data_IF_293656756302
#
_entry.id   IF_293656756302
#
_cell.length_a   1.000
_cell.length_b   1.000
_cell.length_c   1.000
_cell.angle_alpha   90.00
_cell.angle_beta   90.00
_cell.angle_gamma   90.00
#
_symmetry.space_group_name_H-M   'P 1'
#
loop_
_entity.id
_entity.type
_entity.pdbx_description
1 polymer ?
#
# COMPACT_ATOMS: atom_id res chain seq x y z
N UNK A 1 1.43 43.13 49.62
CA UNK A 1 0.12 42.44 49.42
C UNK A 1 -0.31 41.77 48.56
N UNK A 2 -0.38 40.43 49.08
CA UNK A 2 -1.43 39.96 49.74
C UNK A 2 -2.84 39.87 48.81
N UNK A 3 -3.28 38.76 48.11
CA UNK A 3 -3.46 37.44 48.55
C UNK A 3 -4.22 36.46 47.55
N UNK A 4 -3.77 35.62 47.06
CA UNK A 4 -5.08 34.32 47.20
C UNK A 4 -6.14 34.22 47.85
N UNK A 5 -7.34 33.94 46.80
CA UNK A 5 -7.73 32.26 46.86
C UNK A 5 -8.98 32.32 46.27
N UNK A 6 -9.29 31.62 45.23
CA UNK A 6 -10.23 30.14 45.55
C UNK A 6 -11.10 29.62 45.77
N UNK A 7 -12.13 29.04 44.50
CA UNK A 7 -13.05 28.31 44.33
C UNK A 7 -13.63 28.03 43.06
N UNK A 8 -13.61 26.67 42.14
CA UNK A 8 -13.27 24.88 42.71
C UNK A 8 -15.19 24.90 42.72
N UNK A 9 -16.22 24.22 41.42
CA UNK A 9 -16.63 22.84 41.40
C UNK A 9 -17.18 22.60 39.97
N UNK A 10 -17.90 21.54 40.04
CA UNK A 10 -18.27 20.81 38.55
C UNK A 10 -17.17 20.63 37.75
N UNK A 11 -16.68 19.33 37.84
CA UNK A 11 -17.58 18.19 37.89
C UNK A 11 -17.42 17.49 36.04
N UNK A 12 -16.52 17.33 35.27
CA UNK A 12 -16.68 15.96 34.61
C UNK A 12 -17.73 15.25 34.27
N UNK A 13 -18.02 15.35 33.22
CA UNK A 13 -18.55 14.29 32.18
C UNK A 13 -18.19 13.93 30.68
N UNK A 14 -17.65 12.76 30.85
CA UNK A 14 -17.59 12.17 29.28
C UNK A 14 -18.62 11.87 28.50
N UNK A 15 -18.79 12.47 26.75
CA UNK A 15 -19.90 11.99 26.14
C UNK A 15 -18.87 10.79 25.21
N UNK A 16 -19.26 9.28 26.29
CA UNK A 16 -19.31 8.29 25.79
C UNK A 16 -20.60 7.19 26.20
N UNK A 17 -21.47 7.21 25.87
CA UNK A 17 -22.60 5.80 26.41
C UNK A 17 -21.86 4.75 25.78
N UNK A 18 -21.33 4.15 27.29
CA UNK A 18 -20.99 2.64 27.43
C UNK A 18 -20.85 2.52 28.88
N UNK A 19 -21.75 1.83 29.96
CA UNK A 19 -21.09 1.40 30.99
C UNK A 19 -20.46 0.04 31.33
N UNK A 20 -19.92 0.23 32.26
CA UNK A 20 -19.02 -0.93 32.15
C UNK A 20 -19.88 -2.37 33.24
N UNK A 21 -19.55 -3.53 32.78
CA UNK A 21 -20.24 -4.21 33.75
C UNK A 21 -19.36 -5.35 33.90
N UNK A 22 -19.01 -5.14 35.35
CA UNK A 22 -18.15 -6.19 36.16
C UNK A 22 -18.14 -7.41 36.31
N UNK A 23 -17.43 -8.44 35.66
CA UNK A 23 -17.22 -10.03 36.15
C UNK A 23 -15.90 -10.20 36.12
N UNK A 24 -15.13 -9.99 36.94
CA UNK A 24 -13.78 -11.03 37.10
C UNK A 24 -14.14 -12.60 37.24
N UNK A 25 -13.99 -13.76 36.29
CA UNK A 25 -13.71 -14.47 36.56
C UNK A 25 -12.42 -14.90 35.27
N UNK A 26 -11.11 -15.28 36.03
CA UNK A 26 -9.75 -15.74 35.05
C UNK A 26 -9.89 -16.41 33.71
N UNK A 27 -9.44 -15.94 32.96
CA UNK A 27 -8.77 -16.82 31.20
C UNK A 27 -7.42 -17.23 31.67
N UNK A 28 -7.43 -18.32 31.85
CA UNK A 28 -5.92 -19.00 31.49
C UNK A 28 -5.11 -18.42 30.20
N UNK A 29 -3.90 -18.40 30.31
CA UNK A 29 -3.08 -18.18 29.66
C UNK A 29 -3.23 -19.80 28.56
N UNK A 30 -3.01 -19.81 27.14
CA UNK A 30 -2.88 -21.03 26.61
C UNK A 30 -1.71 -21.61 27.19
N UNK A 31 -1.65 -23.24 27.49
CA UNK A 31 -0.78 -23.88 27.39
C UNK A 31 0.37 -24.09 26.60
N UNK A 32 1.58 -24.22 26.84
CA UNK A 32 2.74 -24.62 26.23
C UNK A 32 2.58 -26.21 25.86
N UNK A 33 3.12 -26.73 25.00
CA UNK A 33 2.98 -28.17 24.38
C UNK A 33 3.33 -29.10 25.36
N UNK A 34 3.77 -29.24 26.28
CA UNK A 34 4.18 -30.34 27.36
C UNK A 34 3.26 -31.11 28.00
N UNK A 35 2.00 -30.41 28.56
CA UNK A 35 0.86 -30.97 29.23
C UNK A 35 -0.30 -32.05 28.09
N UNK A 36 -0.02 -32.06 27.23
CA UNK A 36 -1.11 -33.11 26.54
C UNK A 36 -0.57 -34.36 26.54
N UNK A 37 0.57 -34.61 27.36
CA UNK A 37 0.94 -36.12 27.45
C UNK A 37 -0.03 -36.91 28.70
N UNK A 38 -0.50 -36.39 29.38
CA UNK A 38 -0.90 -36.90 30.72
C UNK A 38 -2.38 -37.59 30.64
N UNK A 39 -3.66 -36.91 29.39
CA UNK A 39 -4.64 -37.07 29.65
C UNK A 39 -5.19 -38.50 28.72
N UNK A 40 -4.27 -38.42 27.89
CA UNK A 40 -4.33 -39.76 27.01
C UNK A 40 -4.84 -41.29 27.95
N UNK A 41 -5.21 -41.56 29.07
CA UNK A 41 -4.92 -42.70 30.00
C UNK A 41 -6.66 -42.64 30.78
N UNK A 42 -7.77 -43.55 30.42
CA UNK A 42 -9.48 -43.39 30.75
C UNK A 42 -9.74 -42.59 29.68
N UNK A 43 -10.76 -43.28 28.42
CA UNK A 43 -12.04 -44.54 28.88
C UNK A 43 -12.84 -43.85 29.20
N UNK A 44 -14.07 -44.07 27.87
CA UNK A 44 -15.07 -44.29 27.84
C UNK A 44 -16.10 -43.60 27.93
N UNK A 45 -17.23 -43.26 26.65
CA UNK A 45 -18.46 -43.04 26.59
C UNK A 45 -18.96 -41.86 27.07
N UNK A 46 -19.72 -41.36 26.28
CA UNK A 46 -21.11 -40.26 26.07
C UNK A 46 -21.28 -39.09 25.58
N UNK A 47 -21.31 -38.58 24.50
CA UNK A 47 -22.81 -37.56 24.06
C UNK A 47 -22.81 -36.15 24.36
N UNK A 48 -23.08 -35.50 23.50
CA UNK A 48 -23.76 -34.10 23.58
C UNK A 48 -25.18 -33.71 22.67
N UNK A 49 -25.75 -33.25 23.37
CA UNK A 49 -27.23 -32.97 22.84
C UNK A 49 -28.36 -34.00 22.76
N UNK A 50 -29.41 -34.17 24.01
CA UNK A 50 -30.40 -34.55 24.44
C UNK A 50 -31.44 -34.33 23.42
N UNK A 51 -31.52 -35.36 22.34
CA UNK A 51 -32.97 -35.59 21.78
C UNK A 51 -32.83 -37.32 21.53
N UNK A 52 -33.89 -37.98 21.76
CA UNK A 52 -34.03 -39.53 21.84
C UNK A 52 -34.10 -39.69 20.18
N UNK A 53 -33.09 -40.72 20.08
CA UNK A 53 -33.62 -41.58 18.82
C UNK A 53 -34.85 -42.58 19.04
N UNK A 54 -35.34 -42.39 18.20
CA UNK A 54 -36.53 -43.03 17.52
C UNK A 54 -36.34 -43.74 16.07
N UNK A 55 -36.84 -45.32 16.11
CA UNK A 55 -36.31 -46.18 14.94
C UNK A 55 -37.70 -46.07 14.32
N UNK A 56 -37.61 -45.98 12.89
CA UNK A 56 -38.27 -46.47 11.97
C UNK A 56 -37.68 -45.95 10.64
N UNK A 57 -37.84 -46.63 9.53
CA UNK A 57 -38.07 -48.06 8.85
C UNK A 57 -37.39 -48.04 7.54
N UNK A 58 -37.14 -48.71 6.92
CA UNK A 58 -36.89 -49.56 5.42
C UNK A 58 -37.49 -48.85 3.87
N UNK A 59 -36.61 -48.86 2.86
CA UNK A 59 -37.03 -48.55 1.46
C UNK A 59 -36.68 -47.17 0.67
N UNK A 60 -35.74 -46.98 -0.08
CA UNK A 60 -36.09 -46.80 -1.72
C UNK A 60 -34.63 -46.84 -2.03
N UNK A 61 -34.40 -47.88 -3.02
CA UNK A 61 -34.22 -48.17 -4.60
C UNK A 61 -32.71 -47.54 -4.57
N UNK A 62 -31.56 -48.90 -4.97
CA UNK A 62 -30.42 -48.59 -5.75
C UNK A 62 -30.69 -48.16 -7.21
N UNK A 63 -30.10 -46.82 -7.58
CA UNK A 63 -29.77 -46.77 -9.07
C UNK A 63 -28.06 -46.88 -9.10
N UNK A 64 -27.50 -47.64 -9.67
CA UNK A 64 -26.09 -47.48 -9.91
C UNK A 64 -26.16 -46.73 -11.58
N UNK A 65 -25.26 -46.04 -10.75
CA UNK A 65 -24.85 -45.11 -12.41
C UNK A 65 -23.16 -45.34 -12.43
N UNK A 66 -22.33 -46.19 -13.48
CA UNK A 66 -21.42 -46.11 -13.96
C UNK A 66 -21.00 -44.77 -14.39
N UNK A 67 -19.97 -43.96 -13.48
CA UNK A 67 -18.85 -42.81 -14.21
C UNK A 67 -17.73 -43.31 -14.23
N UNK A 68 -16.98 -43.46 -15.16
CA UNK A 68 -15.43 -43.83 -15.03
C UNK A 68 -14.59 -42.78 -14.47
N UNK A 69 -14.21 -43.43 -12.92
CA UNK A 69 -13.01 -42.47 -12.09
C UNK A 69 -11.95 -42.90 -12.91
N UNK A 70 -11.78 -41.58 -13.36
CA UNK A 70 -9.85 -41.50 -14.12
C UNK A 70 -9.36 -41.57 -13.04
N UNK A 71 -8.57 -42.09 -12.28
CA UNK A 71 -7.59 -41.97 -11.54
C UNK A 71 -6.56 -41.49 -11.91
N UNK A 72 -6.49 -39.50 -11.44
CA UNK A 72 -4.97 -38.73 -11.45
C UNK A 72 -4.11 -39.39 -10.48
N UNK A 73 -3.08 -40.07 -10.87
CA UNK A 73 -1.95 -40.64 -10.51
C UNK A 73 -1.46 -39.14 -9.04
N UNK A 74 -1.68 -39.18 -8.05
CA UNK A 74 -1.26 -38.27 -7.61
C UNK A 74 0.19 -38.12 -6.62
N UNK A 75 0.87 -38.61 -7.20
CA UNK A 75 2.25 -38.79 -6.87
C UNK A 75 2.89 -36.74 -7.33
N UNK A 76 2.30 -36.42 -6.68
CA UNK A 76 3.34 -34.92 -6.37
C UNK A 76 2.66 -33.55 -5.76
N UNK A 77 1.44 -34.46 -4.63
CA UNK A 77 1.00 -32.93 -4.06
C UNK A 77 1.84 -33.41 -2.64
N UNK A 78 2.00 -32.50 -2.02
CA UNK A 78 2.65 -32.54 -0.59
C UNK A 78 1.56 -31.93 0.21
N UNK A 79 0.86 -32.93 0.51
CA UNK A 79 -0.38 -33.17 1.42
C UNK A 79 -0.16 -32.26 2.92
N UNK A 80 0.37 -31.42 2.49
CA UNK A 80 0.23 -30.18 3.92
C UNK A 80 -0.47 -29.38 3.95
N UNK A 81 -1.86 -30.00 4.85
CA UNK A 81 -2.80 -28.30 4.88
C UNK A 81 -2.08 -27.22 5.42
N UNK A 82 -3.10 -26.13 4.73
CA UNK A 82 -2.34 -24.90 4.62
C UNK A 82 -1.98 -24.40 5.94
N UNK A 83 -2.81 -24.60 7.23
CA UNK A 83 -2.31 -24.64 8.30
C UNK A 83 -0.81 -24.79 9.50
N UNK A 84 -0.86 -26.15 8.58
CA UNK A 84 0.97 -26.75 8.60
C UNK A 84 1.83 -26.18 8.20
N UNK A 85 1.59 -25.33 7.03
CA UNK A 85 2.94 -24.84 6.44
C UNK A 85 3.20 -23.38 7.64
N UNK A 86 4.28 -23.78 8.31
CA UNK A 86 4.95 -22.67 9.13
C UNK A 86 5.05 -21.67 7.83
N UNK A 87 4.19 -20.43 8.67
CA UNK A 87 4.57 -18.62 7.78
C UNK A 87 5.78 -18.93 7.11
N UNK A 88 6.42 -18.59 5.66
CA UNK A 88 7.73 -18.02 5.67
C UNK A 88 8.45 -17.24 6.50
N UNK A 89 9.74 -17.52 7.49
CA UNK A 89 10.28 -16.96 7.60
C UNK A 89 10.32 -15.89 7.03
N UNK A 90 10.08 -14.26 7.60
CA UNK A 90 10.22 -13.27 7.16
C UNK A 90 11.84 -12.81 7.15
N UNK A 91 12.92 -13.13 6.36
CA UNK A 91 14.45 -12.56 6.85
C UNK A 91 14.12 -11.02 7.21
N UNK A 92 14.55 -10.47 8.43
CA UNK A 92 14.55 -9.07 8.93
C UNK A 92 15.48 -8.43 7.53
N UNK A 93 14.67 -7.30 6.97
CA UNK A 93 15.19 -6.36 6.11
C UNK A 93 15.48 -5.35 6.76
N UNK A 94 16.96 -4.62 5.65
CA UNK A 94 17.33 -2.98 6.36
C UNK A 94 15.33 -2.13 6.06
N UNK A 95 14.82 -2.70 5.17
CA UNK A 95 13.02 -1.81 4.99
C UNK A 95 12.38 -1.96 6.35
N UNK A 96 12.53 -3.13 7.71
CA UNK A 96 11.99 -3.38 8.53
C UNK A 96 12.29 -2.61 9.82
N UNK A 97 13.55 -2.40 10.09
CA UNK A 97 14.38 -1.19 11.01
C UNK A 97 13.65 0.14 10.92
N UNK A 98 12.62 0.28 9.51
CA UNK A 98 12.53 2.14 9.55
C UNK A 98 11.24 2.04 9.95
N UNK A 99 10.41 1.10 9.90
CA UNK A 99 9.10 0.69 10.25
C UNK A 99 8.27 1.43 9.22
N UNK A 100 8.50 1.26 7.93
CA UNK A 100 7.69 1.38 7.19
C UNK A 100 6.40 1.87 6.97
N UNK A 101 5.74 2.89 6.43
CA UNK A 101 4.09 2.82 6.11
C UNK A 101 3.77 4.32 4.98
N UNK A 102 3.26 3.31 4.35
CA UNK A 102 2.57 4.04 2.88
C UNK A 102 1.48 4.86 2.93
N UNK A 103 1.46 6.23 2.96
CA UNK A 103 0.65 7.00 2.89
C UNK A 103 0.18 7.62 2.04
N UNK A 104 -0.83 8.42 1.42
CA UNK A 104 -1.35 9.45 0.43
C UNK A 104 -0.54 10.79 0.42
N UNK A 105 -0.31 11.27 -0.49
CA UNK A 105 0.70 12.90 -0.01
C UNK A 105 -0.27 13.68 -0.02
N UNK A 106 -0.14 14.88 0.75
CA UNK A 106 -0.77 16.02 1.03
C UNK A 106 -0.24 17.35 0.48
N UNK A 107 -0.81 18.82 0.30
CA UNK A 107 -0.47 19.49 0.20
C UNK A 107 0.82 20.16 1.82
N UNK A 108 0.15 19.67 2.84
CA UNK A 108 1.36 19.80 4.04
C UNK A 108 2.33 19.45 3.86
N UNK A 109 2.56 18.12 2.78
CA UNK A 109 3.66 17.42 2.59
C UNK A 109 4.67 17.80 1.42
N UNK A 110 4.54 19.14 0.91
CA UNK A 110 5.28 19.91 -0.05
C UNK A 110 6.47 19.54 0.78
N UNK A 111 6.84 20.44 1.46
CA UNK A 111 8.13 20.82 1.83
C UNK A 111 9.34 19.66 1.95
N UNK A 112 8.48 18.52 2.60
CA UNK A 112 9.21 16.83 2.68
C UNK A 112 9.27 16.71 1.50
N UNK A 113 8.50 16.53 0.16
CA UNK A 113 8.92 16.08 -1.24
C UNK A 113 10.03 17.02 -1.73
N UNK A 114 9.80 17.99 -1.41
CA UNK A 114 11.40 19.16 -1.77
C UNK A 114 12.44 18.21 -0.93
N UNK A 115 12.62 18.35 0.00
CA UNK A 115 13.46 17.32 0.59
C UNK A 115 13.86 16.47 -0.24
N UNK A 116 13.07 15.44 -0.23
CA UNK A 116 13.04 14.03 -0.98
C UNK A 116 14.17 13.83 -2.72
N UNK A 117 13.11 15.28 -3.07
CA UNK A 117 14.02 15.51 -4.59
C UNK A 117 15.06 15.53 -4.69
N UNK A 118 15.73 16.23 -3.22
CA UNK A 118 17.24 16.59 -3.20
C UNK A 118 18.08 15.12 -4.17
N UNK A 119 17.57 13.76 -4.28
CA UNK A 119 18.02 12.99 -4.74
C UNK A 119 18.23 13.40 -6.11
N UNK A 120 17.53 14.26 -6.93
CA UNK A 120 18.14 14.11 -8.11
C UNK A 120 18.93 14.93 -8.52
N UNK A 121 19.40 15.72 -10.07
CA UNK A 121 20.39 16.71 -10.27
C UNK A 121 19.29 17.88 -10.37
N UNK A 122 19.75 19.00 -10.39
CA UNK A 122 19.25 20.17 -10.27
C UNK A 122 18.26 20.70 -10.82
N UNK A 123 18.51 20.00 -12.67
CA UNK A 123 17.90 20.07 -13.41
C UNK A 123 16.69 19.29 -13.57
N UNK A 124 16.72 18.04 -12.79
CA UNK A 124 15.55 17.31 -12.96
C UNK A 124 14.53 17.58 -11.79
N UNK A 125 15.09 18.26 -10.81
CA UNK A 125 14.08 18.20 -9.94
C UNK A 125 12.65 18.81 -10.24
N UNK A 126 11.52 18.21 -9.54
CA UNK A 126 10.55 19.20 -9.46
C UNK A 126 10.41 20.18 -8.29
N UNK A 127 9.99 21.42 -9.17
CA UNK A 127 9.84 23.01 -7.93
C UNK A 127 8.88 22.89 -7.41
N UNK A 128 8.67 23.51 -6.11
CA UNK A 128 8.21 23.90 -4.93
C UNK A 128 6.93 24.38 -5.80
N UNK A 129 6.20 24.87 -6.87
CA UNK A 129 5.31 25.14 -7.27
C UNK A 129 4.85 23.88 -7.75
N UNK A 130 5.40 23.16 -8.40
CA UNK A 130 4.93 22.16 -9.14
C UNK A 130 4.57 20.70 -8.20
N UNK A 131 5.42 20.88 -6.60
CA UNK A 131 4.75 20.08 -6.14
C UNK A 131 3.43 20.61 -5.35
N UNK A 132 3.11 21.62 -5.24
CA UNK A 132 1.95 22.15 -4.76
C UNK A 132 0.40 22.16 -5.54
N UNK A 133 1.14 22.48 -6.87
CA UNK A 133 0.05 21.99 -7.86
C UNK A 133 -0.70 20.81 -8.09
N UNK A 134 0.61 20.06 -8.27
CA UNK A 134 0.69 18.57 -8.54
C UNK A 134 -0.57 17.80 -6.95
N UNK A 135 -0.11 18.29 -5.66
CA UNK A 135 -1.01 17.77 -4.83
C UNK A 135 -2.27 18.62 -4.34
N UNK A 136 -2.50 19.51 -5.01
CA UNK A 136 -3.30 20.04 -4.93
C UNK A 136 -4.58 19.53 -5.75
N UNK A 137 -4.09 19.40 -7.31
CA UNK A 137 -5.35 18.75 -8.08
C UNK A 137 -4.92 17.15 -8.20
N UNK A 138 -4.62 16.27 -7.86
CA UNK A 138 -4.66 14.79 -7.76
C UNK A 138 -4.05 14.23 -6.73
N UNK A 139 -3.84 14.94 -5.54
CA UNK A 139 -3.45 14.09 -4.05
C UNK A 139 -3.53 12.65 -4.40
N UNK A 140 -4.52 11.93 -4.82
CA UNK A 140 -4.84 10.82 -4.32
C UNK A 140 -3.82 9.55 -5.32
N UNK A 141 -3.18 10.63 -6.31
CA UNK A 141 -2.45 9.83 -7.44
C UNK A 141 -0.64 10.18 -6.59
N UNK A 142 -0.43 10.08 -5.64
CA UNK A 142 0.81 10.66 -4.92
C UNK A 142 1.09 10.12 -4.07
N UNK A 143 1.81 9.33 -3.92
CA UNK A 143 2.23 8.71 -2.64
C UNK A 143 3.34 8.31 -1.57
N UNK A 144 3.70 8.27 -0.30
CA UNK A 144 4.41 8.58 0.73
C UNK A 144 5.20 7.24 1.24
N UNK A 145 6.14 7.43 0.89
CA UNK A 145 6.75 6.62 2.63
C UNK A 145 7.40 6.82 2.97
N UNK A 146 6.90 6.56 5.01
CA UNK A 146 6.90 7.37 5.55
C UNK A 146 7.97 6.37 6.66
N UNK A 147 8.63 7.23 7.56
CA UNK A 147 9.09 5.95 8.84
C UNK A 147 8.88 6.46 10.09
N UNK A 148 8.61 5.63 11.25
CA UNK A 148 8.49 6.14 12.71
C UNK A 148 9.19 5.27 13.50
N UNK A 149 10.48 6.00 13.67
CA UNK A 149 11.26 5.33 14.63
C UNK A 149 10.63 5.18 16.05
N UNK A 150 11.02 3.83 16.26
CA UNK A 150 10.63 3.48 17.87
C UNK A 150 11.59 3.91 18.59
N UNK A 151 11.20 4.78 19.64
CA UNK A 151 11.73 5.44 20.40
C UNK A 151 11.08 4.62 22.10
N UNK A 152 12.61 4.79 22.76
CA UNK A 152 11.86 4.75 23.88
C UNK A 152 11.04 4.94 24.85
N UNK A 153 10.47 4.56 26.20
CA UNK A 153 9.38 4.93 26.79
C UNK A 153 9.59 6.87 27.44
N UNK A 154 11.10 7.11 27.31
CA UNK A 154 11.07 8.59 27.99
C UNK A 154 11.42 9.96 26.94
N UNK A 155 10.78 9.23 25.20
CA UNK A 155 10.99 10.63 24.60
C UNK A 155 9.99 11.20 23.75
N UNK A 156 9.63 12.45 23.18
CA UNK A 156 8.63 12.76 22.89
C UNK A 156 8.20 11.91 21.33
N UNK A 157 6.62 11.61 21.08
CA UNK A 157 6.57 10.80 19.94
C UNK A 157 7.17 11.45 18.70
N UNK A 158 7.23 10.38 17.86
CA UNK A 158 8.27 11.11 17.08
C UNK A 158 6.97 11.37 15.88
N UNK A 159 7.91 12.15 14.84
CA UNK A 159 7.11 13.01 13.98
C UNK A 159 7.58 11.55 12.67
N UNK A 160 6.43 11.37 11.86
CA UNK A 160 6.59 10.34 10.58
C UNK A 160 7.59 11.28 9.88
N UNK A 161 8.64 10.32 9.21
CA UNK A 161 9.62 11.42 8.52
C UNK A 161 9.43 10.70 6.68
N UNK A 162 9.19 11.29 6.34
CA UNK A 162 9.11 11.00 4.25
C UNK A 162 10.87 10.66 4.27
N UNK A 163 10.29 9.46 3.02
CA UNK A 163 11.81 8.85 2.69
C UNK A 163 11.91 8.57 1.48
N UNK A 164 10.99 8.32 0.92
CA UNK A 164 10.45 8.43 -0.62
C UNK A 164 9.01 8.74 -0.94
N UNK A 165 8.74 9.07 -2.54
CA UNK A 165 7.62 9.70 -2.57
C UNK A 165 7.52 8.97 -3.83
N UNK A 166 6.19 8.54 -4.43
CA UNK A 166 5.77 8.93 -5.92
C UNK A 166 4.81 9.84 -6.26
N UNK A 167 5.08 10.92 -6.66
CA UNK A 167 4.44 12.24 -7.54
C UNK A 167 3.88 11.73 -8.72
N UNK A 168 2.71 11.54 -9.10
CA UNK A 168 1.95 11.78 -10.54
C UNK A 168 0.98 12.63 -10.60
N UNK A 169 0.89 12.80 -11.64
CA UNK A 169 -0.81 13.40 -12.34
C UNK A 169 -1.69 12.22 -13.42
N UNK A 170 -2.60 13.03 -13.60
CA UNK A 170 -3.24 11.69 -15.36
C UNK A 170 -2.81 12.87 -16.20
N UNK A 171 -2.61 12.01 -17.48
CA UNK A 171 -2.48 12.54 -18.48
C UNK A 171 -3.21 12.18 -19.74
N UNK A 172 -4.04 12.77 -21.25
CA UNK A 172 -4.29 12.33 -21.85
C UNK A 172 -3.33 11.23 -23.17
N UNK A 173 -2.36 12.07 -23.47
CA UNK A 173 -1.38 11.04 -23.49
C UNK A 173 -0.82 9.87 -23.21
N UNK A 174 -0.31 8.78 -24.35
CA UNK A 174 0.36 7.48 -23.61
C UNK A 174 1.49 7.49 -23.02
N UNK A 175 2.52 8.47 -23.59
CA UNK A 175 3.74 8.69 -22.66
C UNK A 175 4.14 9.94 -22.29
N UNK A 176 4.45 10.05 -21.18
CA UNK A 176 4.98 11.25 -20.67
C UNK A 176 5.61 12.56 -21.38
N UNK A 177 5.18 13.89 -21.97
CA UNK A 177 5.07 14.98 -22.96
C UNK A 177 5.75 16.08 -21.90
N UNK A 178 6.69 17.15 -22.78
CA UNK A 178 6.63 18.18 -21.83
C UNK A 178 5.47 18.94 -21.34
N UNK A 179 4.70 18.63 -22.28
CA UNK A 179 3.33 19.36 -21.62
C UNK A 179 2.80 18.79 -20.13
N UNK A 180 3.12 17.89 -20.23
CA UNK A 180 2.30 17.23 -19.06
C UNK A 180 3.23 17.36 -17.66
N UNK A 181 4.77 17.56 -18.22
CA UNK A 181 6.01 17.96 -17.32
C UNK A 181 6.13 19.45 -16.67
N UNK A 182 5.11 20.33 -17.84
CA UNK A 182 4.92 21.43 -17.74
C UNK A 182 4.08 22.20 -16.60
N UNK A 183 4.16 23.37 -15.68
CA UNK A 183 3.21 24.14 -15.01
C UNK A 183 2.38 25.10 -15.67
N UNK A 184 1.00 24.73 -15.74
CA UNK A 184 0.54 25.81 -16.44
C UNK A 184 0.09 27.54 -15.76
N UNK A 185 0.37 28.23 -16.49
CA UNK A 185 0.37 29.83 -16.32
C UNK A 185 -0.85 29.69 -15.34
N UNK A 186 -2.38 29.50 -15.56
CA UNK A 186 -3.32 30.00 -14.81
C UNK A 186 -3.80 29.11 -13.83
N UNK A 187 -2.72 27.73 -13.46
CA UNK A 187 -3.12 26.44 -12.50
C UNK A 187 -3.91 26.91 -11.39
N UNK A 188 -4.04 28.07 -10.93
CA UNK A 188 -4.90 28.06 -9.61
C UNK A 188 -6.28 28.27 -10.03
N UNK A 189 -6.66 29.63 -10.70
CA UNK A 189 -7.88 29.92 -11.25
C UNK A 189 -8.52 28.71 -12.67
N UNK A 190 -7.78 27.96 -13.43
CA UNK A 190 -8.21 27.55 -14.14
C UNK A 190 -8.03 25.80 -14.07
N UNK A 191 -9.09 24.94 -13.84
CA UNK A 191 -8.83 23.54 -13.54
C UNK A 191 -7.67 22.55 -14.81
N UNK A 192 -7.96 23.06 -16.17
CA UNK A 192 -7.39 22.45 -17.14
C UNK A 192 -6.96 23.60 -18.12
N UNK A 193 -5.68 23.02 -18.79
CA UNK A 193 -5.41 24.54 -19.98
C UNK A 193 -4.71 23.56 -20.82
N UNK A 194 -5.43 23.95 -22.15
CA UNK A 194 -5.08 22.95 -23.24
C UNK A 194 -4.48 23.96 -24.08
N UNK A 195 -3.31 23.43 -24.39
CA UNK A 195 -2.15 24.22 -25.78
C UNK A 195 -2.19 23.18 -26.81
N UNK A 196 -2.37 23.66 -28.33
CA UNK A 196 -2.15 23.24 -29.08
C UNK A 196 -2.73 21.59 -29.13
N UNK A 197 -3.63 21.71 -28.92
CA UNK A 197 -4.63 20.42 -28.71
C UNK A 197 -4.14 19.58 -27.78
N UNK A 198 -3.20 19.72 -26.96
CA UNK A 198 -2.51 18.95 -25.46
C UNK A 198 -3.04 19.52 -24.10
N UNK A 199 -3.35 18.70 -23.38
CA UNK A 199 -3.65 19.48 -21.64
C UNK A 199 -2.25 19.71 -21.20
N UNK A 200 -1.94 20.88 -20.85
CA UNK A 200 -0.40 21.10 -20.09
C UNK A 200 -1.12 20.97 -19.00
N UNK A 201 -0.15 19.72 -17.81
CA UNK A 201 -0.06 19.44 -16.55
C UNK A 201 -1.42 18.14 -16.31
N UNK A 202 -1.65 17.79 -15.79
CA UNK A 202 -3.07 17.31 -14.93
C UNK A 202 -3.95 17.31 -15.78
N UNK A 203 -4.45 16.09 -16.81
CA UNK A 203 -5.71 16.03 -17.23
C UNK A 203 -6.81 15.18 -16.24
N UNK A 204 -7.95 15.97 -16.10
CA UNK A 204 -8.87 15.09 -15.03
C UNK A 204 -9.67 13.46 -15.89
N UNK A 205 -9.62 13.88 -17.42
CA UNK A 205 -9.96 12.87 -17.85
C UNK A 205 -9.25 11.55 -18.50
N UNK A 206 -7.60 12.15 -18.34
CA UNK A 206 -6.27 11.40 -18.72
C UNK A 206 -6.52 9.66 -18.57
N UNK A 207 -6.47 8.91 -19.30
CA UNK A 207 -6.41 7.62 -19.28
C UNK A 207 -4.77 6.92 -18.76
N UNK A 208 -3.85 7.93 -18.78
CA UNK A 208 -2.61 7.57 -18.32
C UNK A 208 -2.07 8.31 -17.01
N UNK A 209 -1.44 7.35 -16.41
CA UNK A 209 -1.09 7.92 -15.16
C UNK A 209 0.66 8.55 -15.41
N UNK A 210 0.92 9.27 -14.90
CA UNK A 210 2.22 9.67 -15.42
C UNK A 210 2.88 9.55 -14.21
N UNK A 211 3.71 8.87 -13.67
CA UNK A 211 4.78 9.18 -12.29
C UNK A 211 5.83 10.67 -12.87
N UNK A 212 5.94 11.19 -12.36
CA UNK A 212 6.67 12.76 -12.30
C UNK A 212 7.58 12.39 -11.49
N UNK A 213 7.82 11.68 -10.87
CA UNK A 213 8.90 11.66 -9.43
C UNK A 213 8.44 10.42 -8.52
N UNK A 214 9.62 9.18 -9.10
CA UNK A 214 10.15 8.74 -7.71
C UNK A 214 11.20 8.67 -7.28
N UNK A 215 11.44 9.19 -5.92
CA UNK A 215 12.62 9.53 -5.52
C UNK A 215 12.70 8.87 -3.77
N UNK A 216 13.77 8.81 -3.68
CA UNK A 216 14.33 8.35 -2.40
C UNK A 216 15.73 9.09 -1.91
N UNK A 217 15.26 9.29 -0.33
CA UNK A 217 16.28 10.25 0.07
C UNK A 217 17.76 8.73 -0.24
N UNK A 218 19.09 9.50 -0.36
CA UNK A 218 20.29 8.99 -0.39
C UNK A 218 20.17 8.15 0.82
N UNK A 219 20.42 8.30 1.86
CA UNK A 219 20.60 7.41 3.18
C UNK A 219 19.71 6.20 3.47
N UNK A 220 18.14 6.50 2.66
CA UNK A 220 17.64 5.12 2.38
C UNK A 220 17.45 4.59 1.46
N UNK A 221 17.93 4.60 0.40
CA UNK A 221 18.63 4.06 -0.60
C UNK A 221 19.20 2.71 -0.26
N UNK A 222 18.99 1.57 -1.52
CA UNK A 222 19.52 0.20 -1.13
C UNK A 222 18.88 -0.72 -0.43
N UNK A 223 17.94 -0.02 0.17
CA UNK A 223 16.69 -0.57 1.27
C UNK A 223 15.02 -1.06 0.65
N UNK A 224 15.36 -1.01 -0.16
CA UNK A 224 14.20 -1.40 -1.00
C UNK A 224 12.82 -0.50 -0.94
N UNK A 225 12.97 0.47 -0.63
CA UNK A 225 12.09 1.65 -0.25
C UNK A 225 11.70 2.12 -1.40
N UNK A 226 12.31 2.18 -2.44
CA UNK A 226 11.41 2.59 -3.74
C UNK A 226 11.12 1.34 -4.43
N UNK A 227 10.92 -0.20 -3.84
CA UNK A 227 10.53 -1.21 -4.81
C UNK A 227 9.28 -1.23 -3.76
N UNK A 228 8.98 -1.24 -2.75
CA UNK A 228 8.10 -1.14 -1.75
C UNK A 228 7.07 -0.05 -2.33
N UNK A 229 7.31 1.27 -2.18
CA UNK A 229 6.61 2.04 -2.77
C UNK A 229 5.83 1.98 -3.84
N UNK A 230 6.86 1.55 -5.24
CA UNK A 230 6.20 1.45 -6.34
C UNK A 230 5.37 -0.17 -6.09
N UNK A 231 5.47 -1.11 -5.89
CA UNK A 231 4.70 -2.41 -5.67
C UNK A 231 3.33 -1.40 -5.20
N UNK A 232 3.48 -1.02 -3.76
CA UNK A 232 2.13 -0.56 -3.35
C UNK A 232 1.51 0.23 -4.20
N UNK A 233 1.80 1.00 -4.86
CA UNK A 233 1.75 2.12 -6.33
C UNK A 233 0.68 1.47 -7.27
N UNK A 234 1.89 0.74 -7.92
CA UNK A 234 0.80 -0.10 -8.98
C UNK A 234 -0.10 -0.76 -8.48
N UNK A 235 -0.48 -1.44 -7.10
CA UNK A 235 -1.57 -2.40 -6.55
C UNK A 235 -2.51 -1.22 -6.35
N UNK A 236 -2.36 -0.18 -5.29
CA UNK A 236 -3.62 0.78 -5.10
C UNK A 236 -4.08 1.21 -7.09
N UNK A 237 -3.45 1.76 -7.70
CA UNK A 237 -4.06 1.73 -9.19
C UNK A 237 -4.86 0.45 -9.55
N UNK A 238 -3.87 -0.32 -9.71
CA UNK A 238 -4.69 -1.18 -10.38
C UNK A 238 -6.11 -1.96 -9.77
N UNK A 239 -6.19 -1.83 -8.27
CA UNK A 239 -7.38 -2.46 -7.35
C UNK A 239 -8.42 -1.35 -7.66
N UNK A 240 -7.87 0.02 -8.03
CA UNK A 240 -9.12 1.56 -7.98
C UNK A 240 -9.86 1.03 -9.46
N UNK A 241 -8.80 0.53 -10.61
CA UNK A 241 -9.55 0.71 -11.98
C UNK A 241 -9.58 2.35 -12.47
N UNK A 242 -8.89 2.97 -12.02
CA UNK A 242 -9.21 4.28 -12.58
C UNK A 242 -7.97 4.76 -13.50
N UNK A 243 -7.24 3.79 -14.50
CA UNK A 243 -6.71 3.95 -15.33
C UNK A 243 -6.46 3.06 -16.69
N UNK A 244 -6.18 3.13 -17.09
CA UNK A 244 -5.70 2.24 -18.80
C UNK A 244 -4.11 1.87 -18.69
N UNK A 245 -3.26 2.56 -18.09
CA UNK A 245 -2.25 2.07 -17.88
C UNK A 245 -1.13 3.22 -17.04
N UNK A 246 0.21 3.15 -16.65
CA UNK A 246 0.74 4.09 -16.05
C UNK A 246 2.18 3.75 -16.87
N UNK A 247 2.51 5.61 -16.90
CA UNK A 247 3.24 6.01 -17.46
C UNK A 247 5.05 6.44 -17.02
N UNK A 248 5.82 6.41 -17.07
CA UNK A 248 6.93 7.04 -16.74
C UNK A 248 8.60 6.83 -17.78
N UNK A 249 9.17 8.05 -17.38
CA UNK A 249 10.66 8.26 -18.04
C UNK A 249 11.59 7.97 -17.01
N UNK A 250 12.59 7.23 -17.40
CA UNK A 250 13.44 6.88 -16.75
C UNK A 250 14.93 7.00 -17.59
N UNK A 251 16.50 7.21 -17.08
CA UNK A 251 17.08 6.73 -17.57
C UNK A 251 17.51 5.49 -17.93
N UNK A 252 18.77 5.49 -18.93
CA UNK A 252 18.63 4.07 -19.41
C UNK A 252 19.18 3.09 -18.67
N UNK A 253 20.21 3.34 -17.15
CA UNK A 253 20.13 2.41 -16.50
C UNK A 253 19.43 2.01 -15.31
N UNK A 254 18.45 2.82 -15.07
CA UNK A 254 16.86 2.52 -14.42
C UNK A 254 15.80 1.25 -15.00
N UNK A 255 16.32 1.37 -16.19
CA UNK A 255 14.97 0.43 -17.05
C UNK A 255 14.91 -0.84 -17.07
N UNK A 256 15.94 -1.49 -16.35
CA UNK A 256 15.72 -2.96 -15.86
C UNK A 256 15.00 -2.80 -14.47
N UNK A 257 14.94 -1.67 -13.81
CA UNK A 257 15.04 -1.83 -12.43
C UNK A 257 13.01 -1.80 -12.45
N UNK A 258 12.49 -1.00 -13.25
CA UNK A 258 11.48 -1.02 -14.19
C UNK A 258 10.64 -2.14 -14.75
N UNK A 259 11.49 -2.73 -15.73
CA UNK A 259 10.83 -3.79 -15.95
C UNK A 259 10.91 -4.96 -15.08
N UNK A 260 11.18 -4.88 -13.88
CA UNK A 260 11.37 -5.96 -13.01
C UNK A 260 10.31 -5.65 -11.90
N UNK A 261 9.32 -4.80 -12.66
CA UNK A 261 7.84 -4.07 -11.93
C UNK A 261 7.22 -4.69 -12.86
N UNK A 262 7.08 -5.13 -14.54
CA UNK A 262 6.02 -5.22 -15.48
C UNK A 262 6.23 -4.08 -16.15
N UNK A 263 6.84 -3.00 -16.54
CA UNK A 263 7.30 -2.07 -17.22
C UNK A 263 7.91 -2.49 -18.51
N UNK A 264 7.51 -1.90 -19.59
CA UNK A 264 8.14 -2.03 -20.83
C UNK A 264 8.41 -1.35 -21.39
N UNK A 265 9.48 -1.67 -21.99
CA UNK A 265 10.57 0.00 -22.55
C UNK A 265 10.04 0.04 -24.15
N UNK A 266 9.71 1.36 -24.22
CA UNK A 266 8.83 1.36 -25.50
C UNK A 266 9.55 2.41 -26.14
N UNK A 267 11.08 2.74 -25.85
CA UNK A 267 12.31 2.96 -26.23
C UNK A 267 12.13 4.63 -26.34
N UNK A 268 13.27 5.23 -26.46
CA UNK A 268 13.77 6.97 -26.34
C UNK A 268 12.38 7.65 -26.52
N UNK A 269 12.23 8.74 -25.52
CA UNK A 269 11.13 9.62 -24.93
C UNK A 269 11.63 10.73 -25.84
N UNK A 270 10.71 11.72 -26.20
CA UNK A 270 10.57 12.92 -26.84
C UNK A 270 10.40 14.01 -25.90
N UNK A 271 10.44 13.32 -24.60
CA UNK A 271 10.11 14.48 -23.37
C UNK A 271 11.88 15.32 -23.45
N UNK A 272 11.99 16.52 -23.36
CA UNK A 272 12.99 17.45 -22.97
C UNK A 272 13.02 17.79 -21.66
N UNK A 273 12.53 17.49 -20.70
CA UNK A 273 12.53 17.87 -19.00
C UNK A 273 13.58 17.62 -18.75
N UNK A 274 14.63 18.57 -17.94
CA UNK A 274 15.87 18.29 -17.86
C UNK A 274 16.98 18.20 -18.37
N UNK A 275 16.63 18.22 -19.39
CA UNK A 275 17.60 18.05 -20.37
C UNK A 275 17.67 17.15 -21.53
N UNK A 276 16.34 15.84 -21.54
CA UNK A 276 16.02 14.95 -22.31
C UNK A 276 17.22 13.59 -22.22
N UNK A 277 17.31 12.77 -22.87
CA UNK A 277 17.54 11.66 -23.22
C UNK A 277 17.02 10.06 -21.97
N UNK A 278 15.71 10.58 -22.50
CA UNK A 278 15.09 9.67 -21.26
C UNK A 278 14.42 8.25 -22.28
N UNK A 279 14.00 6.99 -21.65
CA UNK A 279 13.21 6.35 -22.07
C UNK A 279 11.98 6.23 -21.75
N UNK A 280 11.42 5.81 -22.51
CA UNK A 280 10.01 5.63 -22.12
C UNK A 280 9.05 4.35 -21.58
N UNK A 281 8.62 4.24 -20.63
CA UNK A 281 8.22 3.09 -19.89
C UNK A 281 6.90 2.95 -19.29
N UNK A 282 6.20 2.12 -19.71
CA UNK A 282 4.92 1.88 -19.75
C UNK A 282 4.26 0.63 -19.23
N UNK A 283 3.21 0.62 -18.00
CA UNK A 283 2.78 -0.75 -17.56
C UNK A 283 1.28 -0.47 -17.50
N UNK A 284 0.70 -1.21 -18.87
CA UNK A 284 -0.68 -1.02 -19.38
C UNK A 284 -1.62 -2.19 -18.50
N UNK A 285 -2.74 -1.82 -17.97
CA UNK A 285 -3.69 -3.22 -17.30
C UNK A 285 -4.75 -2.93 -17.70
N UNK A 286 -4.89 -2.98 -19.23
CA UNK A 286 -6.27 -3.29 -19.98
C UNK A 286 -5.24 -4.16 -21.07
N UNK A 287 -5.23 -5.54 -20.09
CA UNK A 287 -4.68 -7.13 -21.20
C UNK A 287 -4.22 -8.04 -19.88
N UNK A 288 -4.70 -8.02 -18.98
CA UNK A 288 -5.17 -9.44 -18.30
C UNK A 288 -6.38 -9.59 -17.87
#
# INVERSE_FOLDING_TARGET
>A
MSDYTADKSAADQPINGFKPLSNADGYSLPTTGDDLSRLSARGDFSMANGIPMEEVDDDDEEEEVDEDYVAVDHDDINEFPYWFRRPPVHQRTKLDELHPFVQVLTVSNVDDCVNVESAFPEQERCSRDKFVYRLNRCPELCLGLFTLPILGEDQPKPRPTLVGHIVATRISTQFVTDKAMELPENWQTERMTVENGETVGHDEYGGTIAIHSLAVLPEHQGKQVASTLLKSYIHRIREAQIAERISIIAHDHLVPFYESFGFDNRGPSKCQFGGGGWTNLVLDFIGE
#
